data_IF_786460838180
#
_entry.id   IF_786460838180
#
_cell.length_a   1.000
_cell.length_b   1.000
_cell.length_c   1.000
_cell.angle_alpha   90.00
_cell.angle_beta   90.00
_cell.angle_gamma   90.00
#
_symmetry.space_group_name_H-M   'P 1'
#
loop_
_entity.id
_entity.type
_entity.pdbx_description
1 polymer ?
#
# COMPACT_ATOMS: atom_id res chain seq x y z
N UNK A 1 46.33 5.48 -32.11
CA UNK A 1 45.80 4.36 -32.25
C UNK A 1 44.48 3.90 -31.18
N UNK A 2 43.20 4.44 -31.71
CA UNK A 2 41.79 4.40 -30.81
C UNK A 2 41.00 3.67 -30.95
N UNK A 3 40.96 3.09 -29.80
CA UNK A 3 39.67 2.29 -29.27
C UNK A 3 38.88 3.08 -28.02
N UNK A 4 38.02 3.86 -27.86
CA UNK A 4 36.30 3.69 -28.03
C UNK A 4 35.55 3.47 -26.53
N UNK A 5 35.04 4.43 -26.33
CA UNK A 5 34.38 5.04 -25.13
C UNK A 5 33.09 4.23 -25.83
N UNK A 6 32.71 3.27 -24.76
CA UNK A 6 31.13 2.81 -24.91
C UNK A 6 30.18 3.78 -24.17
N UNK A 7 29.36 4.67 -24.52
CA UNK A 7 28.99 5.17 -24.27
C UNK A 7 27.13 4.62 -25.01
N UNK A 8 26.65 3.82 -24.03
CA UNK A 8 25.10 3.29 -24.96
C UNK A 8 24.23 4.40 -24.78
N UNK A 9 24.30 5.13 -25.66
CA UNK A 9 23.20 6.28 -25.93
C UNK A 9 21.34 5.19 -25.75
N UNK A 10 21.24 5.57 -24.49
CA UNK A 10 19.81 5.02 -24.24
C UNK A 10 19.09 5.69 -25.59
N UNK A 11 17.96 5.19 -26.28
CA UNK A 11 16.69 5.80 -26.80
C UNK A 11 16.66 6.80 -26.59
N UNK A 12 15.98 8.15 -27.09
CA UNK A 12 15.58 9.12 -26.63
C UNK A 12 13.94 8.85 -27.53
N UNK A 13 13.53 8.66 -25.68
CA UNK A 13 11.94 8.47 -26.18
C UNK A 13 11.49 9.83 -26.51
N UNK A 14 10.11 9.72 -28.06
CA UNK A 14 9.80 10.91 -28.30
C UNK A 14 9.17 10.87 -27.42
N UNK A 15 8.77 12.35 -27.27
CA UNK A 15 7.73 12.84 -26.31
C UNK A 15 6.62 12.65 -26.23
N UNK A 16 5.78 11.67 -25.40
CA UNK A 16 4.69 10.61 -25.17
C UNK A 16 3.87 12.18 -24.93
N UNK A 17 2.39 12.56 -25.48
CA UNK A 17 1.95 13.57 -24.72
C UNK A 17 1.76 12.91 -23.13
N UNK A 18 2.12 14.07 -22.20
CA UNK A 18 1.94 14.17 -20.48
C UNK A 18 0.97 13.43 -20.57
N UNK A 19 1.10 12.15 -19.82
CA UNK A 19 -0.04 11.42 -19.50
C UNK A 19 -1.03 12.50 -18.87
N UNK A 20 -2.65 12.51 -19.40
CA UNK A 20 -3.39 13.14 -18.26
C UNK A 20 -3.61 12.20 -16.78
N UNK A 21 -3.56 13.45 -15.66
CA UNK A 21 -3.29 12.77 -14.29
C UNK A 21 -4.39 11.41 -14.09
N UNK A 22 -3.99 10.90 -13.08
CA UNK A 22 -5.05 9.68 -12.93
C UNK A 22 -5.96 10.60 -12.38
N UNK A 23 -7.62 9.99 -12.11
CA UNK A 23 -8.88 10.79 -11.61
C UNK A 23 -8.53 9.77 -10.13
N UNK A 24 -8.70 8.53 -10.36
CA UNK A 24 -8.80 7.69 -8.79
C UNK A 24 -7.49 6.91 -8.67
N UNK A 25 -6.73 6.91 -7.84
CA UNK A 25 -6.24 6.32 -7.31
C UNK A 25 -5.92 5.21 -6.62
N UNK A 26 -5.71 4.46 -6.10
CA UNK A 26 -6.05 2.95 -4.73
C UNK A 26 -4.37 2.85 -4.46
N UNK A 27 -4.62 3.32 -2.64
CA UNK A 27 -3.21 3.11 -2.14
C UNK A 27 -3.56 1.88 -1.13
N UNK A 28 -2.18 0.99 -1.24
CA UNK A 28 -2.80 -0.72 0.11
C UNK A 28 -1.68 -0.10 0.41
N UNK A 29 -1.63 0.04 1.70
CA UNK A 29 -1.04 -0.35 3.07
C UNK A 29 -0.07 -1.35 3.32
N UNK A 30 0.94 -1.61 3.73
CA UNK A 30 1.08 -2.54 4.47
C UNK A 30 1.00 -2.97 5.59
N UNK A 31 1.08 -4.28 6.50
CA UNK A 31 -0.32 -4.74 7.10
C UNK A 31 -0.14 -6.12 7.17
N UNK A 32 0.59 -7.78 6.59
CA UNK A 32 0.23 -8.50 7.00
C UNK A 32 -0.68 -9.37 6.87
N UNK A 33 -0.90 -9.59 6.90
CA UNK A 33 -2.38 -10.95 7.26
C UNK A 33 -3.28 -9.88 7.19
N UNK A 34 -3.61 -8.46 8.18
CA UNK A 34 -4.52 -7.25 7.55
C UNK A 34 -4.89 -6.60 6.17
N UNK A 35 -3.77 -7.65 4.94
CA UNK A 35 -3.67 -7.34 4.20
C UNK A 35 -5.63 -7.68 3.48
N UNK A 36 -6.10 -8.65 4.01
CA UNK A 36 -7.51 -9.72 3.69
C UNK A 36 -8.15 -8.40 3.59
N UNK A 37 -8.26 -7.41 4.68
CA UNK A 37 -9.24 -6.30 4.81
C UNK A 37 -9.42 -5.22 3.42
N UNK A 38 -7.96 -5.19 2.72
CA UNK A 38 -8.27 -4.52 1.77
C UNK A 38 -8.96 -5.54 0.93
N UNK A 39 -9.17 -6.53 0.59
CA UNK A 39 -9.65 -7.15 -0.80
C UNK A 39 -11.26 -7.06 -0.39
N UNK A 40 -11.79 -6.66 0.09
CA UNK A 40 -13.17 -6.64 1.23
C UNK A 40 -13.65 -4.92 0.54
N UNK A 41 -12.26 -4.22 0.87
CA UNK A 41 -12.52 -2.48 0.39
C UNK A 41 -12.02 -2.24 -0.91
N UNK A 42 -11.45 -2.80 -1.68
CA UNK A 42 -11.00 -2.99 -3.12
C UNK A 42 -12.60 -3.34 -3.79
N UNK A 43 -13.33 -4.47 -3.37
CA UNK A 43 -14.22 -5.26 -3.81
C UNK A 43 -15.55 -4.04 -3.59
N UNK A 44 -15.52 -3.23 -2.42
CA UNK A 44 -16.50 -2.25 -2.29
C UNK A 44 -16.44 -1.22 -3.43
N UNK A 45 -15.42 -0.62 -3.61
CA UNK A 45 -15.28 0.18 -4.60
C UNK A 45 -15.40 -0.36 -6.04
N UNK A 46 -15.13 -1.51 -6.72
CA UNK A 46 -15.81 -1.84 -7.55
C UNK A 46 -17.44 -2.30 -7.84
N UNK A 47 -17.86 -2.57 -6.79
CA UNK A 47 -19.17 -2.82 -6.80
C UNK A 47 -19.90 -1.23 -6.68
N UNK A 48 -18.89 0.04 -6.32
CA UNK A 48 -19.99 1.33 -6.85
C UNK A 48 -19.02 1.80 -8.02
N UNK A 49 -18.81 1.38 -9.02
CA UNK A 49 -17.97 1.73 -10.34
C UNK A 49 -16.88 2.69 -10.16
N UNK A 50 -16.23 2.25 -9.00
CA UNK A 50 -15.04 3.01 -9.02
C UNK A 50 -14.28 2.13 -9.19
N UNK A 51 -13.11 2.33 -10.57
CA UNK A 51 -11.98 1.59 -11.24
C UNK A 51 -10.94 2.49 -11.12
N UNK A 52 -9.74 2.11 -10.24
CA UNK A 52 -8.43 2.95 -10.23
C UNK A 52 -7.41 3.06 -11.66
N UNK A 53 -7.61 4.58 -11.99
CA UNK A 53 -6.37 4.37 -13.39
C UNK A 53 -5.01 3.84 -12.94
N UNK A 54 -4.25 4.22 -11.73
CA UNK A 54 -3.18 3.66 -11.00
C UNK A 54 -3.67 2.94 -9.68
N UNK A 55 -2.26 1.99 -9.58
CA UNK A 55 -2.57 1.73 -7.93
C UNK A 55 -0.76 2.11 -7.33
N UNK A 56 -0.93 1.95 -6.16
CA UNK A 56 0.24 2.46 -5.10
C UNK A 56 0.35 1.17 -3.88
N UNK A 57 1.31 0.25 -3.74
CA UNK A 57 1.34 -0.57 -2.67
C UNK A 57 2.42 -0.80 -2.03
N UNK A 58 2.59 -0.94 -0.62
CA UNK A 58 3.71 -1.32 0.21
C UNK A 58 3.38 -2.92 0.64
N UNK A 59 4.49 -3.68 0.76
CA UNK A 59 4.41 -5.33 1.22
C UNK A 59 3.41 -6.25 1.15
N UNK A 60 2.44 -6.27 1.78
CA UNK A 60 1.56 -7.63 1.56
C UNK A 60 0.20 -6.71 1.17
N UNK A 61 0.42 -4.89 0.88
CA UNK A 61 -0.35 -4.11 -0.31
C UNK A 61 0.13 -4.53 -1.72
N UNK A 62 1.17 -3.84 -1.55
CA UNK A 62 1.74 -4.48 -3.05
C UNK A 62 1.14 -5.76 -4.19
N UNK A 63 0.98 -6.65 -3.22
CA UNK A 63 0.87 -8.06 -3.86
C UNK A 63 -0.69 -7.22 -4.15
N UNK A 64 -1.56 -7.12 -3.56
CA UNK A 64 -2.98 -6.42 -3.66
C UNK A 64 -3.33 -5.57 -4.47
N UNK A 65 -2.17 -4.54 -4.54
CA UNK A 65 -1.96 -3.71 -5.69
C UNK A 65 -1.77 -4.21 -7.01
N UNK A 66 -0.49 -4.96 -7.25
CA UNK A 66 -0.25 -5.76 -8.42
C UNK A 66 -1.32 -6.51 -9.18
N UNK A 67 -2.27 -7.66 -8.11
CA UNK A 67 -3.42 -8.23 -8.68
C UNK A 67 -4.63 -7.53 -9.14
N UNK A 68 -4.62 -6.60 -8.22
CA UNK A 68 -5.84 -4.66 -9.35
C UNK A 68 -4.69 -4.69 -10.37
N UNK A 69 -3.49 -4.56 -10.71
CA UNK A 69 -3.29 -3.61 -11.70
C UNK A 69 -3.20 -4.34 -12.74
N UNK A 70 -3.14 -5.93 -12.96
CA UNK A 70 -2.69 -6.91 -13.90
C UNK A 70 -4.27 -6.89 -14.70
N UNK A 71 -5.87 -6.70 -14.00
CA UNK A 71 -6.99 -7.24 -14.31
C UNK A 71 -8.03 -6.14 -13.84
N UNK A 72 -7.99 -4.61 -13.41
CA UNK A 72 -9.28 -3.99 -12.32
C UNK A 72 -10.80 -4.50 -13.05
N UNK A 73 -11.00 -5.49 -12.83
CA UNK A 73 -12.46 -6.03 -13.59
C UNK A 73 -12.83 -6.24 -12.40
N UNK A 74 -14.06 -5.92 -11.68
CA UNK A 74 -15.05 -6.29 -10.68
C UNK A 74 -15.05 -8.19 -10.37
N UNK A 75 -15.21 -8.51 -11.69
CA UNK A 75 -14.83 -10.08 -11.58
C UNK A 75 -13.13 -10.45 -11.26
N UNK A 76 -12.30 -10.20 -11.47
CA UNK A 76 -10.97 -10.55 -11.27
C UNK A 76 -11.10 -10.07 -9.55
N UNK A 77 -11.73 -9.36 -9.13
CA UNK A 77 -11.74 -8.92 -7.80
C UNK A 77 -12.30 -10.42 -7.14
N UNK A 78 -13.21 -10.99 -7.09
CA UNK A 78 -13.73 -12.42 -6.78
C UNK A 78 -12.69 -13.09 -6.56
N UNK A 79 -11.54 -13.00 -7.50
CA UNK A 79 -10.47 -14.18 -7.22
C UNK A 79 -9.55 -13.96 -6.58
N UNK A 80 -9.88 -12.51 -5.97
CA UNK A 80 -8.40 -12.23 -5.46
C UNK A 80 -9.09 -13.13 -3.73
N UNK A 81 -10.11 -12.38 -3.35
CA UNK A 81 -10.82 -13.47 -2.24
C UNK A 81 -10.53 -14.71 -2.30
N UNK A 82 -10.47 -15.54 -3.36
CA UNK A 82 -10.09 -17.27 -3.88
C UNK A 82 -9.18 -17.46 -3.10
N UNK A 83 -8.18 -16.30 -4.08
CA UNK A 83 -6.32 -16.47 -3.26
C UNK A 83 -6.27 -16.19 -1.62
N UNK A 84 -6.79 -15.02 -1.38
CA UNK A 84 -6.30 -15.33 0.41
C UNK A 84 -7.06 -15.69 1.18
N UNK A 85 -8.24 -16.60 0.83
CA UNK A 85 -8.95 -17.81 1.60
C UNK A 85 -7.88 -19.26 1.39
N UNK A 86 -7.14 -19.24 0.52
CA UNK A 86 -6.22 -20.27 0.32
C UNK A 86 -5.07 -20.41 1.36
N UNK A 87 -4.95 -18.55 1.32
CA UNK A 87 -3.45 -18.46 2.14
C UNK A 87 -3.12 -19.15 3.45
N UNK A 88 -2.23 -19.66 3.85
CA UNK A 88 -2.01 -20.43 5.59
C UNK A 88 -0.81 -19.50 5.82
N UNK A 89 -0.57 -19.58 7.29
CA UNK A 89 0.37 -19.43 7.78
C UNK A 89 1.51 -20.39 7.49
N UNK A 90 1.08 -21.92 7.04
CA UNK A 90 2.52 -22.29 6.89
C UNK A 90 2.81 -22.13 5.33
N UNK A 91 2.36 -21.59 4.58
CA UNK A 91 2.64 -20.95 3.29
C UNK A 91 3.47 -20.09 3.53
N UNK A 92 3.15 -19.23 4.02
CA UNK A 92 3.75 -17.82 4.05
C UNK A 92 4.85 -17.74 4.57
N UNK A 93 5.34 -18.81 5.95
CA UNK A 93 6.01 -18.73 6.95
C UNK A 93 6.88 -20.28 7.16
N UNK A 94 6.86 -21.20 6.29
CA UNK A 94 7.00 -22.53 6.57
C UNK A 94 8.08 -23.33 6.92
N UNK A 95 8.97 -22.83 7.94
CA UNK A 95 9.46 -22.89 8.73
C UNK A 95 9.12 -22.70 10.16
N UNK A 96 9.65 -24.14 11.13
CA UNK A 96 9.14 -24.67 12.19
C UNK A 96 10.09 -23.86 13.11
N UNK A 97 9.67 -24.39 14.25
CA UNK A 97 10.67 -23.88 15.51
C UNK A 97 12.56 -24.14 15.67
N UNK A 98 12.62 -25.35 14.81
CA UNK A 98 14.15 -26.21 15.03
C UNK A 98 14.78 -24.96 13.96
N UNK A 99 14.30 -24.77 12.62
CA UNK A 99 14.98 -24.23 11.32
C UNK A 99 14.80 -23.03 11.89
N UNK A 100 14.12 -22.44 12.33
CA UNK A 100 14.78 -21.09 13.24
C UNK A 100 15.27 -20.57 14.23
N UNK A 101 15.41 -21.68 14.91
CA UNK A 101 16.88 -21.45 15.85
C UNK A 101 17.77 -22.16 15.16
N UNK A 102 18.40 -22.87 14.24
CA UNK A 102 19.58 -23.39 13.40
C UNK A 102 19.94 -22.19 12.61
N UNK A 103 19.15 -21.34 12.35
CA UNK A 103 18.74 -20.30 11.22
C UNK A 103 19.99 -18.75 12.12
N UNK A 104 19.57 -18.82 13.59
CA UNK A 104 19.63 -17.75 14.43
C UNK A 104 21.45 -18.01 14.92
N UNK A 105 21.42 -19.65 15.08
CA UNK A 105 22.98 -20.45 15.70
C UNK A 105 23.93 -19.87 14.19
N UNK A 106 23.65 -20.22 13.11
CA UNK A 106 24.59 -20.05 11.93
C UNK A 106 24.68 -18.60 11.41
N UNK A 107 24.26 -17.35 12.25
CA UNK A 107 24.79 -16.08 11.97
C UNK A 107 23.72 -15.89 10.49
N UNK A 108 22.76 -16.09 10.47
CA UNK A 108 21.80 -15.73 8.68
C UNK A 108 21.07 -14.45 9.49
N UNK A 109 20.90 -14.03 8.10
CA UNK A 109 20.57 -12.90 7.89
C UNK A 109 19.00 -12.91 8.07
N UNK A 110 18.08 -14.30 7.90
CA UNK A 110 16.76 -14.22 8.03
C UNK A 110 16.32 -15.32 8.91
N UNK A 111 15.53 -15.64 9.19
CA UNK A 111 14.56 -16.70 10.05
C UNK A 111 13.24 -17.95 8.73
N UNK A 112 12.99 -17.22 7.86
CA UNK A 112 11.90 -18.39 7.08
C UNK A 112 12.62 -17.92 5.80
N UNK A 113 12.46 -18.97 5.09
CA UNK A 113 12.93 -19.50 3.53
C UNK A 113 11.98 -19.08 3.08
N UNK A 114 12.20 -17.73 1.92
CA UNK A 114 11.22 -16.92 0.97
C UNK A 114 10.61 -17.93 0.07
N UNK A 115 10.62 -19.06 -0.50
CA UNK A 115 10.66 -19.66 -1.47
C UNK A 115 8.40 -19.61 -1.50
N UNK A 116 8.01 -19.85 -0.07
CA UNK A 116 6.54 -19.59 0.24
C UNK A 116 5.71 -18.41 -0.35
N UNK A 117 6.71 -17.21 0.27
CA UNK A 117 6.39 -16.48 -0.69
C UNK A 117 6.48 -15.66 -1.78
N UNK A 118 7.40 -16.29 -2.67
CA UNK A 118 8.04 -16.66 -4.20
C UNK A 118 6.56 -16.93 -5.06
N UNK A 119 6.22 -18.29 -4.41
CA UNK A 119 5.59 -19.11 -5.16
C UNK A 119 3.93 -18.38 -4.67
N UNK A 120 3.66 -17.86 -3.75
CA UNK A 120 2.89 -17.11 -3.49
C UNK A 120 2.35 -15.78 -4.81
N UNK A 121 3.59 -15.09 -4.95
CA UNK A 121 3.43 -13.79 -6.04
C UNK A 121 3.50 -14.63 -7.49
N UNK A 122 4.11 -15.77 -7.86
CA UNK A 122 3.88 -16.14 -9.40
C UNK A 122 2.78 -16.76 -8.92
N UNK A 123 1.67 -17.21 -8.30
CA UNK A 123 0.16 -17.41 -8.78
C UNK A 123 -0.48 -16.36 -8.40
N UNK A 124 -0.24 -14.91 -7.65
CA UNK A 124 -1.13 -13.89 -7.50
C UNK A 124 -0.99 -13.23 -9.25
N UNK A 125 0.58 -13.05 -9.30
CA UNK A 125 0.90 -12.18 -10.18
C UNK A 125 1.61 -12.71 -11.46
N UNK A 126 0.82 -13.71 -11.94
CA UNK A 126 2.17 -14.09 -13.42
C UNK A 126 2.27 -13.68 -14.55
N UNK A 127 2.82 -12.76 -14.74
CA UNK A 127 3.13 -11.82 -15.56
C UNK A 127 4.95 -11.95 -15.60
N UNK A 128 5.41 -11.17 -16.71
CA UNK A 128 6.84 -11.31 -16.96
C UNK A 128 7.63 -9.95 -16.39
N UNK A 129 6.70 -9.08 -16.62
CA UNK A 129 7.21 -7.57 -15.70
C UNK A 129 5.95 -7.23 -15.33
N UNK A 130 6.72 -6.12 -14.35
CA UNK A 130 5.37 -5.22 -14.05
C UNK A 130 4.96 -4.27 -14.65
N UNK A 131 5.53 -3.89 -16.08
CA UNK A 131 5.12 -2.67 -16.48
C UNK A 131 3.68 -2.93 -17.31
N UNK A 132 3.47 -4.43 -17.35
CA UNK A 132 2.31 -5.52 -18.34
C UNK A 132 1.38 -5.48 -17.58
N UNK A 133 1.11 -4.59 -16.42
CA UNK A 133 -0.05 -4.47 -15.75
C UNK A 133 -1.14 -3.88 -16.69
N UNK A 134 -2.34 -3.74 -16.62
CA UNK A 134 -3.34 -3.08 -17.04
C UNK A 134 -3.29 -1.71 -16.90
N UNK A 135 -3.16 -1.30 -15.74
CA UNK A 135 -3.13 0.01 -15.20
C UNK A 135 -1.90 0.03 -14.31
N UNK A 136 -0.92 1.07 -14.32
CA UNK A 136 0.02 1.70 -13.99
C UNK A 136 0.15 1.47 -12.47
N UNK A 137 1.53 0.12 -11.80
CA UNK A 137 1.27 -0.04 -10.05
C UNK A 137 2.74 0.46 -10.26
N UNK A 138 2.70 0.89 -8.65
CA UNK A 138 3.85 1.44 -8.02
C UNK A 138 4.18 0.68 -6.66
N UNK A 139 5.20 -0.29 -6.89
CA UNK A 139 5.80 -0.83 -5.47
C UNK A 139 6.86 -0.21 -5.08
N UNK A 140 6.77 -0.09 -3.84
CA UNK A 140 7.45 0.63 -2.71
C UNK A 140 8.58 -0.42 -2.10
N UNK A 141 10.16 -0.35 -2.20
CA UNK A 141 10.85 -1.24 -1.67
C UNK A 141 11.55 0.11 -0.21
N UNK A 142 12.70 -0.10 0.32
CA UNK A 142 13.77 0.55 0.93
C UNK A 142 14.57 0.21 0.78
N UNK A 143 15.37 0.43 0.46
CA UNK A 143 16.93 0.38 -0.09
C UNK A 143 17.53 0.63 1.18
N UNK A 144 18.19 -0.66 1.57
CA UNK A 144 18.37 -1.01 2.62
C UNK A 144 20.03 -0.46 3.35
N UNK A 145 20.69 0.47 2.19
CA UNK A 145 21.79 0.98 2.35
C UNK A 145 21.45 2.32 2.40
N UNK A 146 20.86 2.82 1.67
CA UNK A 146 20.41 4.21 1.39
C UNK A 146 19.91 4.75 2.36
N UNK A 147 18.79 3.75 3.26
CA UNK A 147 17.62 4.37 4.01
C UNK A 147 16.33 4.79 3.01
N UNK A 148 16.21 5.22 1.96
CA UNK A 148 15.36 5.94 1.23
C UNK A 148 14.31 4.83 0.63
N UNK A 149 12.51 4.93 0.51
CA UNK A 149 12.16 4.60 -0.36
C UNK A 149 12.47 5.02 -1.74
N UNK A 150 12.31 3.59 -2.22
CA UNK A 150 12.70 3.59 -3.96
C UNK A 150 11.18 2.57 -4.65
N UNK A 151 10.97 3.10 -5.75
CA UNK A 151 9.61 2.63 -6.35
C UNK A 151 9.99 1.92 -7.51
N UNK A 152 9.10 0.83 -7.97
CA UNK A 152 9.07 0.17 -9.06
C UNK A 152 7.96 0.08 -9.86
N UNK A 153 8.29 0.11 -10.97
CA UNK A 153 6.61 0.21 -11.75
C UNK A 153 7.00 -0.85 -12.84
N UNK A 154 7.78 -1.50 -12.88
CA UNK A 154 8.47 -2.64 -14.45
C UNK A 154 9.81 -3.89 -13.21
N UNK A 155 9.87 -4.47 -14.14
CA UNK A 155 11.15 -5.97 -13.47
C UNK A 155 10.04 -7.07 -13.42
N UNK A 156 11.09 -8.24 -12.71
CA UNK A 156 10.47 -8.97 -12.36
C UNK A 156 9.48 -9.08 -11.25
N UNK A 157 7.89 -9.37 -11.37
CA UNK A 157 6.82 -9.19 -10.45
C UNK A 157 7.11 -9.78 -8.86
N UNK A 158 8.03 -10.82 -8.88
CA UNK A 158 8.08 -11.96 -8.02
C UNK A 158 9.25 -11.68 -7.24
N UNK A 159 10.24 -10.81 -7.86
CA UNK A 159 11.58 -10.07 -6.98
C UNK A 159 11.02 -8.79 -6.48
N UNK A 160 10.30 -8.03 -7.24
CA UNK A 160 9.99 -6.33 -6.97
C UNK A 160 8.57 -6.81 -5.66
N UNK A 161 7.98 -7.61 -5.52
CA UNK A 161 7.32 -7.88 -4.61
C UNK A 161 7.91 -8.50 -3.16
N UNK A 162 8.99 -9.79 -3.55
CA UNK A 162 9.48 -10.36 -2.41
C UNK A 162 10.37 -9.03 -1.58
N UNK A 163 11.05 -7.82 -2.89
CA UNK A 163 11.43 -7.22 -2.25
C UNK A 163 10.66 -6.25 -1.46
N UNK A 164 9.61 -5.91 -1.65
CA UNK A 164 8.64 -4.83 -1.02
C UNK A 164 7.89 -6.06 0.41
N UNK A 165 8.39 -7.14 0.14
CA UNK A 165 7.59 -7.98 1.46
C UNK A 165 8.66 -8.49 2.71
N UNK A 166 10.00 -8.24 2.48
CA UNK A 166 11.12 -9.17 2.39
C UNK A 166 11.03 -8.34 4.49
N UNK A 167 9.94 -8.85 5.15
CA UNK A 167 10.23 -8.06 6.52
C UNK A 167 11.66 -8.00 7.47
N UNK A 168 12.49 -7.20 7.53
CA UNK A 168 13.74 -7.35 8.29
C UNK A 168 13.96 -8.37 9.15
N UNK A 169 14.96 -9.33 9.09
CA UNK A 169 15.25 -10.46 9.90
C UNK A 169 14.28 -11.23 9.69
N UNK A 170 13.14 -11.39 9.18
CA UNK A 170 12.17 -12.75 9.19
C UNK A 170 12.30 -13.40 7.48
N UNK A 171 13.05 -12.40 6.48
CA UNK A 171 13.48 -12.65 5.20
C UNK A 171 14.55 -12.00 4.78
N UNK A 172 14.92 -12.67 3.63
CA UNK A 172 16.39 -12.28 3.42
C UNK A 172 16.10 -10.71 2.66
N UNK A 173 17.24 -9.94 2.86
CA UNK A 173 16.96 -8.95 1.61
C UNK A 173 17.34 -9.32 0.35
N UNK A 174 16.24 -8.55 -0.70
CA UNK A 174 16.42 -9.20 -2.24
C UNK A 174 17.42 -7.94 -2.61
N UNK A 175 17.95 -8.38 -3.88
CA UNK A 175 18.71 -7.92 -4.61
C UNK A 175 18.05 -7.45 -6.30
N UNK A 176 17.96 -6.24 -6.35
CA UNK A 176 17.62 -5.59 -7.60
C UNK A 176 18.55 -4.78 -8.29
N UNK A 177 19.26 -4.89 -9.49
CA UNK A 177 20.04 -4.11 -10.04
C UNK A 177 21.45 -3.64 -9.31
N UNK A 178 21.94 -4.46 -8.59
CA UNK A 178 23.02 -4.44 -7.69
C UNK A 178 23.00 -4.07 -6.17
N UNK A 179 21.45 -3.67 -5.76
CA UNK A 179 21.36 -2.95 -4.49
C UNK A 179 20.33 -3.95 -4.04
N UNK A 180 20.55 -3.64 -2.48
CA UNK A 180 19.95 -4.44 -2.04
C UNK A 180 18.91 -4.04 -1.20
N UNK A 181 17.18 -4.57 -1.13
CA UNK A 181 16.13 -3.90 -0.88
C UNK A 181 15.53 -4.81 0.29
N UNK A 182 14.93 -3.91 1.33
CA UNK A 182 13.71 -4.56 2.29
C UNK A 182 12.53 -4.14 2.45
N UNK A 183 11.48 -4.70 2.85
CA UNK A 183 9.78 -4.35 2.82
C UNK A 183 9.92 -2.77 2.97
N UNK A 184 9.21 -2.43 2.49
CA UNK A 184 8.43 -0.69 2.12
C UNK A 184 8.06 0.06 3.14
N UNK A 185 7.67 -0.79 4.05
CA UNK A 185 6.92 -0.21 5.46
C UNK A 185 8.15 0.11 6.00
N UNK A 186 9.65 -0.66 6.46
CA UNK A 186 10.57 0.67 6.85
C UNK A 186 10.64 1.94 6.16
N UNK A 187 9.91 2.15 5.22
CA UNK A 187 10.64 3.78 4.71
C UNK A 187 8.80 4.18 4.86
N UNK A 188 8.05 3.52 4.08
CA UNK A 188 6.94 4.20 3.75
C UNK A 188 5.91 3.02 3.57
N UNK A 189 5.22 3.01 4.49
CA UNK A 189 4.60 1.81 4.90
C UNK A 189 2.78 2.05 4.19
N UNK A 190 2.48 3.61 4.45
CA UNK A 190 1.28 4.33 3.50
C UNK A 190 1.38 5.08 2.98
N UNK A 191 1.47 4.53 0.97
CA UNK A 191 2.63 5.41 0.20
C UNK A 191 1.59 6.51 -0.41
N UNK A 192 0.40 6.93 0.32
CA UNK A 192 -0.07 8.10 -0.08
C UNK A 192 0.51 9.47 -0.68
N UNK A 193 1.33 9.76 -0.72
CA UNK A 193 2.17 10.76 -0.78
C UNK A 193 2.27 10.81 -2.46
N UNK A 194 2.79 9.44 -2.84
CA UNK A 194 2.57 8.70 -4.26
C UNK A 194 2.00 9.23 -4.84
N UNK A 195 0.83 8.61 -4.75
CA UNK A 195 -0.77 9.10 -5.36
C UNK A 195 -0.73 10.35 -5.68
N UNK A 196 -0.61 11.27 -4.77
CA UNK A 196 -0.69 12.44 -4.88
C UNK A 196 0.37 13.16 -6.02
N UNK A 197 1.72 12.91 -5.85
CA UNK A 197 2.68 13.16 -6.78
C UNK A 197 2.50 12.49 -8.35
N UNK A 198 1.41 11.77 -8.42
CA UNK A 198 1.02 10.98 -9.67
C UNK A 198 0.23 12.06 -10.41
N UNK A 199 -0.26 12.80 -9.57
CA UNK A 199 -1.26 13.97 -9.87
C UNK A 199 -3.11 13.46 -9.61
N UNK A 200 -3.35 12.58 -8.77
CA UNK A 200 -4.64 11.84 -8.64
C UNK A 200 -5.18 13.00 -8.32
N UNK A 201 -6.63 13.01 -8.69
CA UNK A 201 -7.70 13.77 -8.08
C UNK A 201 -8.29 13.23 -7.10
N UNK A 202 -8.18 12.16 -7.12
CA UNK A 202 -9.05 11.22 -5.67
C UNK A 202 -7.85 10.19 -5.81
N UNK A 203 -7.86 10.03 -3.80
CA UNK A 203 -6.53 8.96 -3.40
C UNK A 203 -7.63 8.53 -2.44
N UNK A 204 -8.23 6.80 -3.22
CA UNK A 204 -8.52 6.01 -1.85
C UNK A 204 -7.83 5.43 -1.51
N UNK A 205 -7.50 5.36 -0.01
CA UNK A 205 -6.58 4.86 0.95
C UNK A 205 -7.01 3.91 1.51
N UNK A 206 -6.53 2.34 1.20
CA UNK A 206 -6.72 1.29 1.84
C UNK A 206 -5.63 0.63 3.41
N UNK A 207 -5.95 1.68 4.14
CA UNK A 207 -4.97 1.91 4.90
C UNK A 207 -5.25 0.82 6.30
N UNK A 208 -4.36 -0.51 6.49
CA UNK A 208 -4.86 -1.32 7.60
C UNK A 208 -3.65 -1.43 8.23
N UNK A 209 -2.70 -0.42 8.36
CA UNK A 209 -1.45 -0.31 9.39
C UNK A 209 -1.74 0.37 10.62
N UNK A 210 -2.85 0.67 10.91
CA UNK A 210 -3.26 1.56 12.13
C UNK A 210 -4.19 1.00 13.08
N UNK A 211 -4.40 -0.42 13.02
CA UNK A 211 -5.13 -1.23 13.88
C UNK A 211 -4.30 -2.09 15.21
N UNK A 212 -3.49 -1.56 15.58
CA UNK A 212 -2.39 -1.43 16.71
C UNK A 212 -2.98 -1.84 17.95
N UNK A 213 -3.37 -3.22 18.49
CA UNK A 213 -3.57 -3.67 19.86
C UNK A 213 -2.47 -4.46 20.37
N UNK A 214 -1.90 -3.52 21.40
CA UNK A 214 -0.80 -4.06 21.98
C UNK A 214 -1.17 -5.15 23.24
N UNK A 215 0.07 -6.08 23.16
CA UNK A 215 -0.05 -7.27 23.74
C UNK A 215 0.29 -7.06 25.61
N UNK A 216 -1.09 -6.95 26.38
CA UNK A 216 -0.94 -7.31 27.58
C UNK A 216 -1.04 -8.30 27.50
N UNK A 217 -0.37 -8.97 29.23
CA UNK A 217 -0.76 -10.46 29.60
C UNK A 217 -0.51 -11.57 28.81
N UNK A 218 0.54 -11.49 27.88
CA UNK A 218 1.24 -12.50 27.43
C UNK A 218 3.01 -12.38 27.51
N UNK A 219 3.24 -13.56 27.38
CA UNK A 219 4.66 -13.85 27.79
C UNK A 219 5.11 -13.53 25.70
N UNK A 220 5.82 -12.51 25.37
CA UNK A 220 6.40 -12.06 24.33
C UNK A 220 7.92 -13.13 24.08
N UNK A 221 7.82 -13.40 23.25
CA UNK A 221 9.03 -13.64 22.47
C UNK A 221 10.02 -12.51 21.74
N UNK A 222 11.39 -12.65 21.83
CA UNK A 222 12.11 -11.47 21.16
C UNK A 222 10.91 -11.24 19.67
N UNK A 223 11.09 -12.04 19.05
CA UNK A 223 10.70 -12.22 17.51
C UNK A 223 9.60 -11.23 18.14
N UNK A 224 8.20 -11.77 18.58
CA UNK A 224 7.24 -10.92 18.78
C UNK A 224 7.41 -9.55 19.09
N UNK A 225 8.22 -9.10 20.22
CA UNK A 225 8.68 -7.65 20.43
C UNK A 225 9.31 -6.94 19.19
N UNK A 226 9.73 -7.74 18.69
CA UNK A 226 10.79 -6.76 17.29
C UNK A 226 9.47 -7.11 16.60
N UNK A 227 8.49 -7.78 16.05
CA UNK A 227 7.39 -7.57 15.26
C UNK A 227 6.81 -6.69 15.29
N UNK A 228 6.20 -6.65 17.14
CA UNK A 228 5.29 -5.54 17.65
C UNK A 228 6.12 -4.29 17.68
N UNK A 229 7.48 -4.29 17.81
CA UNK A 229 8.03 -2.60 17.81
C UNK A 229 7.73 -1.96 16.39
N UNK A 230 7.91 -2.95 15.15
CA UNK A 230 7.92 -3.01 13.72
C UNK A 230 7.06 -2.21 13.18
N UNK A 231 5.45 -2.98 13.93
CA UNK A 231 4.22 -2.88 13.64
C UNK A 231 3.73 -1.20 14.31
N UNK A 232 4.56 -0.60 15.48
CA UNK A 232 4.34 0.51 16.02
C UNK A 232 4.85 1.73 15.09
N UNK A 233 6.29 1.00 14.70
CA UNK A 233 7.17 2.32 14.33
C UNK A 233 6.07 2.60 12.54
N UNK A 234 5.71 1.62 11.89
CA UNK A 234 5.21 1.85 10.54
C UNK A 234 3.48 2.84 11.09
N UNK A 235 2.94 2.16 12.08
CA UNK A 235 1.78 2.86 12.51
C UNK A 235 2.06 4.76 12.54
N UNK A 236 3.57 4.65 13.60
CA UNK A 236 3.63 6.01 13.40
C UNK A 236 3.84 6.93 11.91
N UNK A 237 5.05 5.91 11.27
CA UNK A 237 5.47 6.02 9.82
C UNK A 237 3.56 6.72 8.77
N UNK A 238 2.83 5.73 8.80
CA UNK A 238 1.85 6.14 8.13
C UNK A 238 0.66 7.36 8.84
N UNK A 239 1.00 7.98 9.92
CA UNK A 239 -0.23 9.14 10.35
C UNK A 239 0.95 10.18 9.30
N UNK A 240 1.96 10.05 8.94
CA UNK A 240 2.52 11.42 8.61
C UNK A 240 1.65 11.96 6.87
N UNK A 241 0.77 13.27 7.86
CA UNK A 241 0.32 13.97 6.88
C UNK A 241 0.59 14.64 5.61
N UNK A 242 -0.04 13.55 4.41
CA UNK A 242 0.86 14.19 3.40
C UNK A 242 0.34 15.14 2.32
N UNK A 243 1.27 15.85 1.84
CA UNK A 243 1.12 17.35 1.08
C UNK A 243 -0.26 17.08 -0.18
N UNK A 244 -1.29 17.95 0.10
CA UNK A 244 -2.46 17.97 -0.66
C UNK A 244 -2.57 18.69 -1.85
N UNK A 245 -2.48 18.88 -2.81
CA UNK A 245 -2.36 20.05 -3.80
C UNK A 245 -4.13 20.54 -3.95
N UNK A 246 -4.22 21.66 -4.60
CA UNK A 246 -5.95 22.62 -4.85
C UNK A 246 -6.44 21.27 -5.53
N UNK A 247 -7.19 20.61 -5.37
CA UNK A 247 -8.05 19.93 -6.29
C UNK A 247 -8.10 18.57 -6.13
N UNK A 248 -7.33 18.28 -5.27
CA UNK A 248 -6.91 16.27 -4.60
C UNK A 248 -7.79 16.29 -3.51
N UNK A 249 -8.28 15.12 -3.10
CA UNK A 249 -8.92 14.94 -2.31
C UNK A 249 -8.46 13.12 -1.88
N UNK A 250 -7.76 12.85 -0.43
CA UNK A 250 -8.06 11.49 0.03
C UNK A 250 -9.04 10.89 0.66
N UNK A 251 -9.19 9.63 0.52
CA UNK A 251 -10.50 9.23 0.98
C UNK A 251 -9.54 7.88 1.91
N UNK A 252 -10.06 7.76 3.10
CA UNK A 252 -8.95 6.73 4.12
C UNK A 252 -10.33 5.97 4.47
N UNK A 253 -9.46 4.51 4.29
CA UNK A 253 -10.54 3.38 4.91
C UNK A 253 -10.22 3.81 6.65
N UNK A 254 -11.90 3.70 7.04
CA UNK A 254 -11.62 3.61 8.70
C UNK A 254 -11.23 2.36 8.83
N UNK A 255 -10.55 2.88 10.73
CA UNK A 255 -9.72 1.89 11.04
C UNK A 255 -10.84 0.80 11.42
N UNK A 256 -10.32 -0.54 11.25
CA UNK A 256 -11.55 -1.49 11.42
C UNK A 256 -11.30 -1.91 12.90
N UNK A 257 -12.36 -2.40 13.74
CA UNK A 257 -12.06 -2.56 15.02
C UNK A 257 -12.05 -4.34 15.06
N UNK A 258 -10.71 -5.34 14.58
CA UNK A 258 -10.25 -6.11 14.53
C UNK A 258 -9.93 -6.53 16.12
N UNK A 259 -9.20 -5.47 16.96
CA UNK A 259 -8.60 -5.68 17.95
C UNK A 259 -7.77 -6.69 17.59
N UNK A 260 -7.23 -7.27 18.62
CA UNK A 260 -5.33 -8.25 19.15
C UNK A 260 -5.45 -9.14 17.45
N UNK A 261 -4.66 -8.62 16.90
CA UNK A 261 -4.20 -9.73 15.81
C UNK A 261 -2.46 -9.61 15.54
N UNK A 262 -2.08 -11.02 15.18
CA UNK A 262 -1.09 -11.38 14.85
C UNK A 262 -0.81 -11.08 13.17
N UNK A 263 0.09 -10.49 12.84
CA UNK A 263 0.73 -10.08 11.56
C UNK A 263 0.65 -11.73 10.66
N UNK A 264 0.89 -12.60 10.87
CA UNK A 264 1.20 -14.27 10.45
C UNK A 264 0.01 -14.74 10.56
N UNK A 265 -1.11 -14.21 11.35
CA UNK A 265 -2.25 -15.27 11.55
C UNK A 265 -3.39 -15.06 10.43
N UNK A 266 -3.28 -15.99 9.00
CA UNK A 266 -4.15 -15.93 8.26
C UNK A 266 -5.57 -16.86 8.59
N UNK A 267 -6.30 -17.44 9.86
CA UNK A 267 -7.31 -17.89 10.36
C UNK A 267 -8.21 -17.03 10.40
N UNK A 268 -8.16 -15.48 10.22
CA UNK A 268 -9.50 -14.33 10.36
C UNK A 268 -9.12 -13.74 8.98
N UNK A 269 -8.99 -14.58 7.40
CA UNK A 269 -9.06 -13.65 6.31
C UNK A 269 -10.18 -13.20 6.11
N UNK A 270 -11.27 -14.90 6.11
CA UNK A 270 -13.00 -14.16 5.93
C UNK A 270 -13.83 -13.13 6.84
N UNK A 271 -13.16 -13.56 7.96
CA UNK A 271 -13.80 -11.98 8.61
C UNK A 271 -13.38 -10.89 8.27
N UNK A 272 -11.93 -10.28 8.06
CA UNK A 272 -11.54 -9.55 7.65
C UNK A 272 -11.86 -9.15 6.35
N UNK A 273 -11.85 -9.66 5.21
CA UNK A 273 -12.65 -9.68 4.29
C UNK A 273 -13.75 -8.92 4.41
N UNK A 274 -14.81 -9.66 5.21
CA UNK A 274 -16.24 -9.25 5.34
C UNK A 274 -16.09 -7.81 6.06
N UNK A 275 -15.33 -7.31 7.50
CA UNK A 275 -14.70 -5.95 7.69
C UNK A 275 -14.74 -5.17 6.76
N UNK A 276 -13.48 -5.27 5.82
CA UNK A 276 -12.93 -4.62 5.28
C UNK A 276 -14.35 -4.10 3.90
N UNK A 277 -15.02 -5.21 3.47
CA UNK A 277 -16.34 -4.91 2.72
C UNK A 277 -16.84 -3.74 3.12
N UNK A 278 -17.23 -3.90 4.32
CA UNK A 278 -18.85 -3.02 5.45
C UNK A 278 -17.68 -1.64 5.12
N UNK A 279 -16.27 -1.66 6.00
CA UNK A 279 -16.17 0.04 5.91
C UNK A 279 -15.66 0.26 4.50
N UNK A 280 -15.43 -0.05 3.66
CA UNK A 280 -15.49 0.66 1.86
C UNK A 280 -16.51 1.07 1.78
N UNK A 281 -17.97 0.11 1.88
CA UNK A 281 -19.19 0.49 1.47
C UNK A 281 -19.24 2.26 2.16
N UNK A 282 -18.89 1.89 3.62
CA UNK A 282 -19.23 3.12 4.69
C UNK A 282 -18.03 4.03 4.05
N UNK A 283 -17.39 4.19 3.39
CA UNK A 283 -16.25 4.89 2.79
C UNK A 283 -16.89 5.28 1.61
N UNK A 284 -16.84 4.70 0.79
CA UNK A 284 -17.86 5.13 -0.36
C UNK A 284 -18.84 6.03 -0.32
N UNK A 285 -19.55 5.08 0.57
CA UNK A 285 -21.11 6.08 0.45
C UNK A 285 -21.04 6.91 1.04
N UNK A 286 -20.04 7.56 2.15
CA UNK A 286 -19.90 8.72 2.79
C UNK A 286 -19.07 9.89 1.50
N UNK A 287 -18.25 9.57 1.33
CA UNK A 287 -17.74 10.27 -0.01
C UNK A 287 -18.34 10.47 -1.17
N UNK A 288 -19.15 9.74 -1.84
CA UNK A 288 -20.59 9.99 -2.49
C UNK A 288 -21.67 10.68 -2.33
N UNK A 289 -21.73 11.26 -1.04
CA UNK A 289 -23.02 11.98 -0.22
C UNK A 289 -23.10 13.25 -1.11
N UNK A 290 -24.20 13.47 -1.41
CA UNK A 290 -24.37 15.22 -1.81
C UNK A 290 -24.24 16.14 -0.83
N UNK A 291 -22.92 16.79 -0.85
CA UNK A 291 -22.47 17.77 0.03
C UNK A 291 -23.54 18.87 -0.16
N UNK A 292 -24.35 19.16 1.29
CA UNK A 292 -25.01 20.22 1.08
C UNK A 292 -24.90 21.39 0.39
N UNK A 293 -25.48 22.07 -0.75
CA UNK A 293 -25.31 23.23 -0.92
C UNK A 293 -24.79 24.36 -0.19
N UNK A 294 -23.92 24.87 -0.16
CA UNK A 294 -23.02 25.91 0.64
C UNK A 294 -23.77 27.26 0.53
N UNK A 295 -24.61 27.56 1.49
CA UNK A 295 -25.47 28.39 1.64
C UNK A 295 -24.77 29.85 1.56
N UNK A 296 -24.47 30.49 0.45
CA UNK A 296 -23.93 31.69 0.59
C UNK A 296 -24.88 32.46 1.67
N UNK A 297 -24.16 32.56 2.81
CA UNK A 297 -24.58 33.32 3.74
C UNK A 297 -24.40 35.13 3.45
N UNK A 298 -25.40 35.32 2.91
CA UNK A 298 -25.62 37.01 2.20
C UNK A 298 -24.68 37.79 3.14
N UNK A 299 -24.09 38.75 2.89
CA UNK A 299 -22.77 38.85 3.50
C UNK A 299 -24.15 40.14 3.91
N UNK A 300 -24.45 40.48 5.36
CA UNK A 300 -25.39 41.76 4.89
C UNK A 300 -24.56 43.01 5.01
N UNK A 301 -25.12 43.67 4.22
CA UNK A 301 -24.90 44.97 3.24
C UNK A 301 -24.69 46.07 4.75
N UNK A 302 -23.23 46.18 4.83
CA UNK A 302 -23.27 47.52 5.25
C UNK A 302 -23.95 49.01 5.88
N UNK A 303 -24.36 48.74 6.58
CA UNK A 303 -25.65 50.18 6.66
C UNK A 303 -25.21 51.54 5.80
N UNK A 304 -25.65 52.54 4.68
CA UNK A 304 -24.65 53.19 4.34
C UNK A 304 -24.68 54.84 5.62
N UNK A 305 -24.07 54.96 5.89
CA UNK A 305 -24.12 55.60 7.33
C UNK A 305 -24.12 57.19 6.75
N UNK A 306 -25.19 58.56 6.70
CA UNK A 306 -25.70 59.30 6.64
C UNK A 306 -24.64 60.49 6.58
N UNK A 307 -24.86 61.21 5.61
CA UNK A 307 -24.11 62.30 5.16
C UNK A 307 -24.21 63.42 6.29
N UNK A 308 -23.14 63.77 6.88
CA UNK A 308 -22.95 64.83 7.75
C UNK A 308 -23.10 66.12 6.72
N UNK A 309 -24.28 67.13 7.15
CA UNK A 309 -24.66 68.30 6.76
C UNK A 309 -24.37 69.43 7.97
N UNK A 310 -23.33 70.05 7.80
CA UNK A 310 -23.52 71.74 8.21
C UNK A 310 -23.17 72.11 9.41
N UNK A 311 -22.35 72.81 9.72
CA UNK A 311 -22.16 74.23 10.32
C UNK A 311 -22.66 74.09 11.97
N UNK A 312 -21.49 74.41 12.94
CA UNK A 312 -21.31 75.65 13.20
C UNK A 312 -19.75 75.58 14.11
#
# INVERSE_FOLDING_TARGET
MTVLTFLRRGRKDSPATPPVPPREVVVFSGGGSLGAAQVGAIQALFEAGIVPDAVVGCSVGAINAAFVAMDPTAERMMNLETVWRSMTRREVFPDGRFAVARRLATRSTYLYNPIGLRTLFEQCVPLHDLSQTAIPCHVVTTDLIGGTPTWFTSGNPVDVLAASACLPGLFPPVELDGRLYVDGGVSCPVPTQRALDLGAARVWVLNVSRDFHGWADRKMSALDVLLESFAISRSHLGRHSPVVAPGQQIVTLPSLAIGRHDMRDFSKTSRLIAMGREAGRAMVAEELRPKPKRQLEAVPAAPVGAAVAATS
#
